data_IF_006571184436
#
_entry.id   IF_006571184436
#
_cell.length_a   1.000
_cell.length_b   1.000
_cell.length_c   1.000
_cell.angle_alpha   90.00
_cell.angle_beta   90.00
_cell.angle_gamma   90.00
#
_symmetry.space_group_name_H-M   'P 1'
#
loop_
_entity.id
_entity.type
_entity.pdbx_description
1 polymer ?
#
# COMPACT_ATOMS: atom_id res chain seq x y z
N UNK A 1 6.70 -3.32 20.82
CA UNK A 1 6.87 -2.13 20.21
C UNK A 1 7.14 -2.01 18.77
N UNK A 2 5.86 -1.03 18.64
CA UNK A 2 6.04 -1.02 16.74
C UNK A 2 7.39 -0.47 16.21
N UNK A 3 7.65 -1.11 15.02
CA UNK A 3 8.96 -0.07 14.50
C UNK A 3 9.08 0.53 13.29
N UNK A 4 9.21 1.54 13.02
CA UNK A 4 8.53 2.48 11.84
C UNK A 4 9.89 2.85 11.73
N UNK A 5 10.04 3.14 10.34
CA UNK A 5 10.98 3.69 9.53
C UNK A 5 10.37 5.32 9.13
N UNK A 6 11.23 6.26 9.41
CA UNK A 6 10.50 7.62 8.78
C UNK A 6 11.65 8.19 7.96
N UNK A 7 11.45 8.35 6.95
CA UNK A 7 11.97 9.33 5.31
C UNK A 7 11.15 10.53 4.90
N UNK A 8 12.57 11.65 4.71
CA UNK A 8 11.84 12.62 4.52
C UNK A 8 12.67 14.23 3.77
N UNK A 9 12.09 14.57 2.83
CA UNK A 9 12.69 15.87 2.09
C UNK A 9 11.92 17.32 2.83
N UNK A 10 11.97 18.50 2.57
CA UNK A 10 11.72 19.73 2.68
C UNK A 10 9.97 19.75 2.47
N UNK A 11 9.39 19.02 1.67
CA UNK A 11 8.21 19.26 1.70
C UNK A 11 6.98 17.85 2.36
N UNK A 12 8.35 16.81 2.16
CA UNK A 12 6.86 15.83 3.05
C UNK A 12 7.83 14.77 3.88
N UNK A 13 7.04 14.15 4.94
CA UNK A 13 7.17 13.26 5.67
C UNK A 13 6.72 11.88 5.38
N UNK A 14 6.98 10.66 5.40
CA UNK A 14 6.94 9.11 5.21
C UNK A 14 7.13 8.17 6.20
N UNK A 15 6.25 7.68 7.12
CA UNK A 15 6.10 6.81 8.14
C UNK A 15 5.91 5.35 7.57
N UNK A 16 6.78 4.28 7.41
CA UNK A 16 6.22 2.88 7.60
C UNK A 16 6.47 1.69 8.60
N UNK A 17 5.10 0.92 8.71
CA UNK A 17 5.20 0.27 10.15
C UNK A 17 5.92 -1.27 9.03
N UNK A 18 6.89 -1.60 10.10
CA UNK A 18 7.48 -3.07 9.68
C UNK A 18 6.86 -4.15 9.54
N UNK A 19 5.74 -3.75 10.72
CA UNK A 19 4.88 -4.62 10.95
C UNK A 19 3.62 -4.86 10.06
N UNK A 20 3.65 -5.68 9.12
CA UNK A 20 2.83 -5.75 7.59
C UNK A 20 3.64 -5.01 6.62
N UNK A 21 4.18 -4.09 6.57
CA UNK A 21 4.97 -3.17 5.83
C UNK A 21 4.61 -1.99 4.83
N UNK A 22 3.30 -1.58 5.68
CA UNK A 22 2.43 -0.73 5.14
C UNK A 22 2.74 0.64 5.39
N UNK A 23 2.60 1.70 4.57
CA UNK A 23 2.63 2.99 5.01
C UNK A 23 1.51 3.48 5.88
N UNK A 24 2.12 4.52 6.80
CA UNK A 24 1.29 4.64 7.79
C UNK A 24 0.74 6.37 8.30
N UNK A 25 2.01 7.14 7.39
CA UNK A 25 1.95 7.56 7.10
C UNK A 25 2.47 8.97 6.22
N UNK A 26 1.82 9.89 5.03
CA UNK A 26 2.32 10.97 4.44
C UNK A 26 1.85 12.10 4.23
N UNK A 27 2.39 13.12 5.12
CA UNK A 27 1.86 14.31 5.01
C UNK A 27 2.92 15.65 4.43
N UNK A 28 2.26 16.98 4.37
CA UNK A 28 3.10 17.97 4.02
C UNK A 28 3.64 18.49 4.89
N UNK A 29 4.27 19.30 4.93
CA UNK A 29 5.15 19.32 6.03
C UNK A 29 4.42 20.64 6.59
N UNK A 30 3.61 21.66 5.61
CA UNK A 30 3.15 22.66 5.99
C UNK A 30 1.29 22.80 5.89
N UNK A 31 1.44 21.31 5.63
CA UNK A 31 -0.16 20.82 5.94
C UNK A 31 0.08 19.66 6.61
N UNK A 32 0.13 19.47 7.82
CA UNK A 32 0.33 18.17 8.44
C UNK A 32 -0.98 17.18 8.86
N UNK A 33 -1.98 17.09 7.71
CA UNK A 33 -2.63 15.83 7.30
C UNK A 33 -2.21 14.96 7.09
N UNK A 34 -2.81 13.72 8.01
CA UNK A 34 -2.27 12.86 7.00
C UNK A 34 -3.52 11.94 6.62
N UNK A 35 -3.47 11.91 5.43
CA UNK A 35 -4.87 10.72 4.32
C UNK A 35 -4.28 9.51 4.55
N UNK A 36 -3.52 8.93 5.18
CA UNK A 36 -3.93 7.06 5.22
C UNK A 36 -3.24 6.92 6.71
N UNK A 37 -3.83 7.68 7.77
CA UNK A 37 -4.18 7.40 9.11
C UNK A 37 -5.46 6.35 9.33
N UNK A 38 -5.97 5.30 8.62
CA UNK A 38 -7.01 4.34 9.06
C UNK A 38 -6.03 3.14 9.47
N UNK A 39 -6.56 2.75 10.48
CA UNK A 39 -6.35 1.12 11.47
C UNK A 39 -7.59 0.46 11.48
N UNK A 40 -7.16 -1.09 10.87
CA UNK A 40 -8.38 -2.33 11.37
C UNK A 40 -8.19 -1.92 12.90
N UNK A 41 -9.36 -1.95 13.67
CA UNK A 41 -9.38 -2.58 14.93
C UNK A 41 -10.08 -4.08 15.62
N UNK A 42 -10.08 -4.44 13.99
CA UNK A 42 -10.33 -6.41 14.20
C UNK A 42 -9.21 -7.20 14.74
N UNK A 43 -9.40 -8.13 15.83
CA UNK A 43 -8.03 -8.66 16.15
C UNK A 43 -7.75 -10.20 15.08
N UNK A 44 -8.87 -10.07 14.72
CA UNK A 44 -9.33 -11.82 13.90
C UNK A 44 -8.16 -11.57 12.58
N UNK A 45 -7.98 -9.73 12.37
CA UNK A 45 -7.56 -10.24 11.09
C UNK A 45 -5.84 -9.44 11.30
N UNK A 46 -5.63 -9.31 10.00
CA UNK A 46 -3.52 -9.04 9.86
C UNK A 46 -4.15 -7.16 10.41
N UNK A 47 -2.49 -7.02 10.73
CA UNK A 47 -3.25 -5.45 11.04
C UNK A 47 -3.08 -4.64 9.68
N UNK A 48 -4.13 -4.39 8.61
CA UNK A 48 -4.67 -3.14 7.94
C UNK A 48 -4.60 -2.45 8.10
N UNK A 49 -3.75 -1.72 7.68
CA UNK A 49 -3.94 0.37 7.93
C UNK A 49 -3.05 0.84 6.93
N UNK A 50 -3.71 2.33 6.84
CA UNK A 50 -3.18 3.18 5.70
C UNK A 50 -2.84 2.72 4.40
N UNK A 51 -1.52 2.64 4.22
CA UNK A 51 -1.64 1.92 2.39
C UNK A 51 -0.62 0.40 2.92
N UNK A 52 -1.36 -0.31 2.21
CA UNK A 52 -0.69 -1.55 2.79
C UNK A 52 -1.26 -2.36 1.73
N UNK A 53 -0.27 -3.59 1.18
CA UNK A 53 -0.76 -4.19 0.20
C UNK A 53 -1.63 -6.00 0.38
N UNK A 54 -2.00 -6.20 -0.44
CA UNK A 54 -2.42 -7.39 -0.87
C UNK A 54 -1.78 -8.03 -1.90
N UNK A 55 -1.16 -9.37 -0.79
CA UNK A 55 0.07 -10.34 -1.52
C UNK A 55 0.27 -11.14 -0.74
N UNK A 56 0.38 -12.45 -1.40
CA UNK A 56 0.37 -13.14 -3.02
C UNK A 56 -0.87 -13.22 -3.03
N UNK A 57 -2.06 -12.65 -3.01
CA UNK A 57 -3.78 -12.88 -3.25
C UNK A 57 -4.44 -11.58 -2.58
N UNK A 58 -6.01 -11.13 -3.69
CA UNK A 58 -6.82 -10.48 -3.17
C UNK A 58 -7.84 -11.44 -2.89
N UNK A 59 -8.78 -10.43 -2.15
CA UNK A 59 -9.94 -11.29 -1.51
C UNK A 59 -9.34 -12.61 -0.41
N UNK A 60 -10.88 -12.91 0.02
CA UNK A 60 -11.07 -13.74 0.87
C UNK A 60 -10.49 -15.30 0.67
N UNK A 61 -9.83 -16.22 1.02
CA UNK A 61 -9.55 -17.26 0.96
C UNK A 61 -10.88 -18.78 1.02
N UNK A 62 -10.78 -19.53 -0.33
CA UNK A 62 -11.89 -20.73 -0.29
C UNK A 62 -11.63 -21.39 1.18
N UNK A 63 -12.34 -22.59 1.72
CA UNK A 63 -12.19 -23.37 3.07
C UNK A 63 -11.06 -23.79 2.57
N UNK A 64 -10.64 -24.25 1.55
CA UNK A 64 -9.45 -25.25 1.29
C UNK A 64 -8.26 -24.88 0.99
N UNK A 65 -8.78 -23.13 0.72
CA UNK A 65 -7.06 -22.71 0.76
C UNK A 65 -6.89 -21.83 2.53
N UNK A 66 -8.17 -21.61 3.16
CA UNK A 66 -7.54 -21.58 4.30
C UNK A 66 -6.96 -22.84 5.44
N UNK A 67 -7.50 -23.77 5.03
CA UNK A 67 -6.67 -25.20 5.45
C UNK A 67 -5.57 -25.90 4.85
N UNK A 68 -4.94 -24.54 3.87
CA UNK A 68 -3.79 -24.83 3.74
C UNK A 68 -3.03 -23.16 4.27
N UNK A 69 -3.63 -22.89 5.35
CA UNK A 69 -2.98 -21.06 5.43
C UNK A 69 -2.96 -20.44 4.90
N UNK A 70 -3.73 -20.31 4.06
CA UNK A 70 -4.12 -18.93 3.33
C UNK A 70 -4.73 -18.14 4.38
N UNK A 71 -5.00 -16.89 4.10
CA UNK A 71 -5.56 -15.50 4.89
C UNK A 71 -6.22 -14.85 4.26
N UNK A 72 -6.97 -13.86 4.42
CA UNK A 72 -7.62 -12.44 3.88
C UNK A 72 -6.59 -11.84 3.26
N UNK A 73 -6.86 -11.43 2.26
CA UNK A 73 -5.21 -10.72 0.90
C UNK A 73 -4.36 -10.55 1.27
N UNK A 74 -4.26 -11.92 1.72
CA UNK A 74 -2.13 -13.09 1.74
C UNK A 74 -1.66 -12.57 2.72
N UNK A 75 0.03 -13.17 2.60
CA UNK A 75 0.31 -13.11 3.88
C UNK A 75 1.46 -12.22 4.06
N UNK A 76 1.21 -11.18 3.15
CA UNK A 76 1.90 -9.83 3.35
C UNK A 76 2.28 -9.45 4.77
N UNK A 77 0.46 -8.83 5.19
CA UNK A 77 0.27 -7.92 6.39
C UNK A 77 0.77 -8.83 7.32
N UNK A 78 0.92 -9.94 7.52
CA UNK A 78 1.50 -10.85 8.94
C UNK A 78 3.18 -10.52 9.04
N UNK A 79 3.58 -10.48 7.81
CA UNK A 79 5.36 -10.41 8.27
C UNK A 79 5.99 -9.22 8.56
N UNK A 80 6.53 -9.54 9.45
CA UNK A 80 7.93 -9.06 9.93
C UNK A 80 8.36 -8.25 8.87
N UNK A 81 8.57 -7.25 8.29
CA UNK A 81 9.68 -6.68 7.45
C UNK A 81 11.57 -6.25 8.02
N UNK A 82 11.97 -6.77 7.30
CA UNK A 82 13.65 -6.31 7.61
C UNK A 82 14.23 -5.42 6.63
N UNK A 83 14.57 -4.30 7.13
CA UNK A 83 15.97 -3.34 6.60
C UNK A 83 16.36 -4.00 6.16
N UNK A 84 16.66 -3.60 4.54
CA UNK A 84 17.79 -3.58 3.49
C UNK A 84 18.54 -2.76 3.54
N UNK A 85 18.22 -1.34 3.58
CA UNK A 85 18.44 -0.10 3.49
C UNK A 85 17.48 0.98 3.91
N UNK A 86 18.23 2.07 4.53
CA UNK A 86 17.78 3.44 5.06
C UNK A 86 18.75 4.50 4.52
N UNK A 87 17.69 6.11 4.58
CA UNK A 87 18.42 6.79 4.25
C UNK A 87 17.59 7.65 4.67
N UNK A 88 17.36 9.34 4.59
CA UNK A 88 17.20 10.54 4.97
C UNK A 88 15.58 10.40 4.33
N UNK A 89 15.93 10.19 3.08
CA UNK A 89 14.82 10.78 1.65
C UNK A 89 13.90 9.11 1.20
N UNK A 90 14.63 7.64 1.76
CA UNK A 90 14.27 6.75 1.02
C UNK A 90 14.81 5.45 1.95
N UNK A 91 13.75 4.48 1.36
CA UNK A 91 14.08 3.10 1.90
C UNK A 91 13.98 1.98 1.63
N UNK A 92 14.55 0.75 1.39
CA UNK A 92 14.63 -0.24 1.15
C UNK A 92 14.16 -1.64 2.30
N UNK A 93 13.45 -2.15 2.05
CA UNK A 93 12.50 -3.59 3.04
C UNK A 93 12.67 -4.65 2.60
N UNK A 94 12.28 -5.87 3.38
CA UNK A 94 11.64 -6.90 2.45
C UNK A 94 11.19 -7.92 3.54
N UNK A 95 10.40 -8.48 3.05
CA UNK A 95 9.81 -9.75 3.92
C UNK A 95 10.29 -10.95 2.75
N UNK A 96 9.69 -12.05 3.49
CA UNK A 96 9.36 -13.68 2.78
C UNK A 96 8.00 -14.19 3.24
N UNK A 97 7.51 -14.38 2.22
CA UNK A 97 6.22 -15.24 2.38
C UNK A 97 6.18 -16.79 2.66
N UNK A 98 6.26 -17.64 3.79
CA UNK A 98 6.73 -18.51 3.87
C UNK A 98 5.85 -19.75 3.44
N UNK A 99 4.42 -19.60 3.08
CA UNK A 99 3.38 -20.08 2.26
C UNK A 99 3.63 -20.58 0.93
N UNK A 100 3.28 -19.07 0.56
CA UNK A 100 3.20 -18.58 -0.82
C UNK A 100 4.39 -19.55 -1.75
N UNK A 101 5.70 -19.18 -0.63
CA UNK A 101 7.10 -19.06 -0.95
C UNK A 101 7.66 -18.28 -1.60
N UNK A 102 7.14 -16.93 -1.36
CA UNK A 102 7.71 -16.02 -2.53
C UNK A 102 8.58 -14.86 -1.52
N UNK A 103 9.19 -13.91 -2.01
CA UNK A 103 9.96 -12.90 -1.39
C UNK A 103 9.60 -11.41 -1.87
N UNK A 104 9.12 -10.59 -1.17
CA UNK A 104 9.41 -9.47 -1.72
C UNK A 104 10.63 -8.00 -1.34
N UNK A 105 10.70 -7.00 -1.96
CA UNK A 105 11.11 -6.33 -1.73
C UNK A 105 10.55 -4.96 -2.07
N UNK A 106 10.32 -4.21 -1.25
CA UNK A 106 9.82 -2.67 -1.42
C UNK A 106 10.64 -1.88 -1.22
N UNK A 107 11.21 -0.83 -2.27
CA UNK A 107 12.13 0.40 -2.70
C UNK A 107 10.93 1.59 -2.31
N UNK A 108 11.39 2.38 -1.36
CA UNK A 108 10.72 3.25 -1.99
C UNK A 108 11.54 5.04 -1.81
N UNK A 109 11.22 5.79 -2.70
CA UNK A 109 12.15 7.38 -3.06
C UNK A 109 11.69 8.02 -3.08
N UNK A 110 12.25 9.18 -1.93
CA UNK A 110 11.35 10.49 -2.69
C UNK A 110 12.29 11.24 -3.41
N UNK A 111 11.47 12.68 -3.99
CA UNK A 111 11.74 12.76 -5.63
C UNK A 111 12.95 13.69 -5.30
N UNK A 112 13.97 13.94 -5.77
CA UNK A 112 15.28 14.56 -6.23
C UNK A 112 15.18 16.22 -6.19
N UNK A 113 14.08 16.13 -6.77
CA UNK A 113 13.62 17.56 -6.50
C UNK A 113 12.94 18.24 -5.46
N UNK A 114 12.66 17.45 -4.67
CA UNK A 114 12.39 18.20 -3.26
C UNK A 114 10.74 18.37 -3.43
N UNK A 115 10.51 17.61 -4.07
CA UNK A 115 8.47 17.63 -4.15
C UNK A 115 7.67 16.37 -3.21
N UNK A 116 6.48 16.88 -3.16
CA UNK A 116 6.16 15.91 -1.89
C UNK A 116 5.29 14.80 -2.86
N UNK A 117 6.67 13.53 -3.44
CA UNK A 117 6.47 12.45 -4.69
C UNK A 117 7.36 11.71 -3.48
N UNK A 118 6.52 10.16 -3.69
CA UNK A 118 7.49 9.02 -3.07
C UNK A 118 7.53 8.45 -4.21
N UNK A 119 8.83 7.81 -5.13
CA UNK A 119 8.65 6.69 -6.17
C UNK A 119 8.87 5.06 -5.28
N UNK A 120 7.72 4.55 -5.32
CA UNK A 120 7.43 3.31 -5.30
C UNK A 120 7.55 1.84 -5.93
N UNK A 121 8.47 1.27 -5.64
CA UNK A 121 8.99 -0.14 -6.81
C UNK A 121 9.35 -1.31 -5.85
N UNK A 122 8.66 -2.31 -6.27
CA UNK A 122 8.26 -3.93 -5.26
C UNK A 122 9.20 -4.58 -6.71
N UNK A 123 10.15 -5.82 -6.39
CA UNK A 123 10.56 -6.90 -6.53
C UNK A 123 9.84 -7.71 -5.86
N UNK A 124 9.85 -8.84 -7.11
CA UNK A 124 9.15 -9.91 -6.42
C UNK A 124 9.86 -11.17 -6.96
N UNK A 125 10.07 -12.27 -6.24
CA UNK A 125 11.36 -13.28 -6.10
C UNK A 125 10.14 -14.43 -5.96
N UNK A 126 10.11 -15.41 -6.92
CA UNK A 126 9.39 -16.80 -6.55
C UNK A 126 10.73 -17.38 -6.03
N UNK A 127 10.54 -18.05 -4.72
CA UNK A 127 11.12 -18.75 -3.76
C UNK A 127 11.23 -20.47 -4.28
N UNK A 128 10.01 -20.56 -5.08
CA UNK A 128 9.45 -22.06 -5.22
C UNK A 128 10.42 -23.02 -6.79
N UNK A 129 10.54 -24.28 -7.07
CA UNK A 129 11.21 -25.30 -8.03
C UNK A 129 10.26 -24.63 -9.13
N UNK A 130 8.85 -24.44 -9.34
CA UNK A 130 8.14 -24.18 -10.46
C UNK A 130 7.50 -22.35 -10.71
N UNK A 131 6.56 -22.23 -11.56
CA UNK A 131 5.78 -20.99 -11.39
C UNK A 131 4.94 -20.79 -10.60
N UNK A 132 4.90 -19.70 -9.92
CA UNK A 132 3.89 -19.59 -9.16
C UNK A 132 2.80 -18.21 -9.99
N UNK A 133 1.66 -18.34 -9.79
CA UNK A 133 0.77 -17.30 -9.99
C UNK A 133 0.32 -16.58 -8.64
N UNK A 134 0.39 -15.46 -8.90
CA UNK A 134 -0.01 -14.31 -7.34
C UNK A 134 -0.49 -12.93 -8.02
N UNK A 135 -1.31 -12.32 -6.83
CA UNK A 135 -1.56 -10.70 -7.39
C UNK A 135 -0.92 -9.96 -6.36
N UNK A 136 -0.71 -8.66 -7.12
CA UNK A 136 -0.40 -7.56 -5.81
C UNK A 136 -1.29 -6.50 -6.31
N UNK A 137 -1.70 -6.07 -4.95
CA UNK A 137 -2.93 -4.82 -5.07
C UNK A 137 -2.57 -4.16 -4.03
N UNK A 138 -2.20 -2.72 -4.30
CA UNK A 138 -1.70 -1.56 -3.42
C UNK A 138 -3.13 -1.35 -3.35
N UNK A 139 -3.49 -1.07 -1.51
CA UNK A 139 -4.52 -0.95 -1.03
C UNK A 139 -4.46 0.12 0.04
N UNK A 140 -4.52 1.21 -1.04
CA UNK A 140 -4.83 2.45 -0.27
C UNK A 140 -5.98 3.37 0.61
N UNK A 141 -5.93 3.64 2.10
CA UNK A 141 -7.19 3.34 2.70
C UNK A 141 -7.31 4.73 3.27
N UNK A 142 -7.87 5.63 2.95
CA UNK A 142 -7.88 6.98 3.45
C UNK A 142 -9.21 7.18 4.18
N UNK A 143 -8.50 7.91 5.36
CA UNK A 143 -9.96 8.13 6.39
C UNK A 143 -9.93 10.09 7.22
N UNK A 144 -11.06 9.79 7.64
CA UNK A 144 -10.39 11.52 8.10
C UNK A 144 -9.97 11.65 9.41
N UNK A 145 -9.02 13.04 9.19
CA UNK A 145 -9.79 14.30 8.65
C UNK A 145 -10.05 14.52 7.07
N UNK A 146 -9.09 13.84 6.65
CA UNK A 146 -8.69 14.18 5.13
C UNK A 146 -9.48 14.18 4.21
N UNK A 147 -10.22 12.72 4.20
CA UNK A 147 -11.54 12.22 4.01
C UNK A 147 -13.14 13.19 4.49
N UNK A 148 -13.84 13.80 3.82
CA UNK A 148 -14.74 14.04 3.98
C UNK A 148 -15.61 14.91 3.06
N UNK A 149 -16.27 15.18 2.94
CA UNK A 149 -17.54 15.47 1.75
C UNK A 149 -16.43 16.42 0.43
N UNK A 150 -15.55 17.41 1.38
CA UNK A 150 -15.22 17.94 0.21
C UNK A 150 -13.72 17.47 -0.73
N UNK A 151 -13.43 16.32 0.14
CA UNK A 151 -12.19 15.22 -0.91
C UNK A 151 -12.95 15.16 -2.38
N UNK A 152 -11.52 15.46 -2.99
CA UNK A 152 -11.60 15.75 -4.25
C UNK A 152 -10.48 14.66 -4.81
N UNK A 153 -10.98 13.45 -5.35
CA UNK A 153 -9.72 12.49 -6.00
C UNK A 153 -9.55 12.71 -7.31
N UNK A 154 -8.50 13.60 -7.52
CA UNK A 154 -7.67 13.44 -9.60
C UNK A 154 -6.96 12.05 -9.42
N UNK A 155 -7.77 11.21 -10.58
CA UNK A 155 -7.39 10.33 -10.63
C UNK A 155 -7.73 9.48 -12.45
N UNK A 156 -7.00 8.84 -12.77
CA UNK A 156 -7.70 9.05 -14.39
C UNK A 156 -8.34 7.19 -14.27
N UNK A 157 -8.57 6.78 -13.34
CA UNK A 157 -9.69 5.56 -13.49
C UNK A 157 -10.58 5.99 -14.04
N UNK A 158 -11.39 4.83 -14.87
CA UNK A 158 -12.47 5.13 -15.66
C UNK A 158 -13.94 4.27 -15.45
N UNK A 159 -13.31 3.10 -13.98
CA UNK A 159 -14.35 2.72 -14.22
C UNK A 159 -14.01 1.36 -12.60
N UNK A 160 -14.60 1.05 -11.38
CA UNK A 160 -14.93 0.51 -10.65
C UNK A 160 -15.63 -0.78 -10.19
N UNK A 161 -14.69 -1.65 -9.14
CA UNK A 161 -15.37 -3.00 -8.87
C UNK A 161 -15.92 -2.53 -7.46
N UNK A 162 -17.21 -2.74 -7.15
CA UNK A 162 -17.35 -3.10 -5.42
C UNK A 162 -18.28 -4.41 -6.02
N UNK A 163 -17.34 -5.45 -4.44
CA UNK A 163 -18.22 -6.67 -4.50
C UNK A 163 -18.25 -7.73 -5.48
N UNK A 164 -17.76 -7.84 -6.72
CA UNK A 164 -17.07 -8.40 -7.56
C UNK A 164 -18.37 -8.18 -8.65
N UNK A 165 -19.16 -6.87 -8.59
CA UNK A 165 -19.50 -6.00 -9.38
C UNK A 165 -19.12 -4.87 -10.19
N UNK A 166 -18.80 -5.37 -11.26
CA UNK A 166 -18.58 -4.01 -12.10
C UNK A 166 -19.50 -2.72 -12.10
N UNK A 167 -18.84 -1.61 -11.46
CA UNK A 167 -19.83 -0.34 -11.15
C UNK A 167 -20.21 0.32 -12.04
N UNK A 168 -21.01 0.63 -12.70
CA UNK A 168 -21.38 1.91 -13.62
C UNK A 168 -20.10 2.85 -13.18
N UNK A 169 -19.81 3.32 -13.94
CA UNK A 169 -19.01 5.03 -14.19
C UNK A 169 -19.72 5.45 -13.51
N UNK A 170 -19.04 6.38 -12.10
CA UNK A 170 -19.67 7.38 -11.34
C UNK A 170 -20.01 8.47 -12.74
N UNK A 171 -21.28 8.74 -12.62
CA UNK A 171 -21.74 10.22 -13.49
C UNK A 171 -20.80 11.36 -13.14
N UNK A 172 -20.05 11.77 -12.09
CA UNK A 172 -19.43 12.58 -11.53
C UNK A 172 -18.38 12.67 -11.95
N UNK A 173 -17.37 12.18 -12.19
CA UNK A 173 -16.23 12.77 -13.13
C UNK A 173 -16.32 13.47 -14.04
N UNK A 174 -15.56 14.63 -13.24
CA UNK A 174 -15.15 15.77 -13.57
C UNK A 174 -13.74 15.48 -14.47
N UNK A 175 -13.62 15.22 -15.32
CA UNK A 175 -12.94 15.00 -16.46
C UNK A 175 -12.19 16.77 -17.14
N UNK A 176 -11.32 16.60 -16.16
CA UNK A 176 -10.35 17.77 -16.30
C UNK A 176 -9.70 17.83 -17.78
N UNK A 177 -10.48 18.20 -19.12
CA UNK A 177 -9.86 18.05 -20.14
C UNK A 177 -9.01 19.61 -20.17
N UNK A 178 -7.65 19.58 -20.48
CA UNK A 178 -6.58 20.80 -21.04
C UNK A 178 -5.52 21.38 -20.19
N UNK A 179 -4.48 20.37 -19.70
CA UNK A 179 -3.51 21.33 -20.40
C UNK A 179 -2.22 20.97 -19.57
N UNK A 180 -1.50 19.77 -19.93
CA UNK A 180 -0.38 19.34 -19.85
C UNK A 180 0.52 18.88 -21.38
N UNK A 181 0.74 20.08 -22.23
CA UNK A 181 1.54 19.79 -23.45
C UNK A 181 3.10 20.06 -22.57
N UNK A 182 3.80 19.37 -22.79
CA UNK A 182 5.35 19.02 -22.58
C UNK A 182 6.17 20.81 -22.97
#
# INVERSE_FOLDING_TARGET
MKKIITFENDKAVIKVDLNGGAYIDFHLKDLPINPINWSSSNPDEPLFQGYFLCFDRWGLPSDAEKKNGFIHHGEVNQQQWGILQESKTGSSMQCSLPVARLQLTRESQQSPHNEPVVRVKEHIKNLNKNSRLYNLVQHVTLAPPFLDKSTLFDNNTEKGFEDGVLCKAIEDFHVWTENVKN
#
